data_IF_762084089561
#
_entry.id   IF_762084089561
#
_cell.length_a   1.000
_cell.length_b   1.000
_cell.length_c   1.000
_cell.angle_alpha   90.00
_cell.angle_beta   90.00
_cell.angle_gamma   90.00
#
_symmetry.space_group_name_H-M   'P 1'
#
loop_
_entity.id
_entity.type
_entity.pdbx_description
1 polymer ?
#
# COMPACT_ATOMS: atom_id res chain seq x y z
N UNK A 1 -73.68 -23.70 30.44
CA UNK A 1 -73.42 -22.36 29.87
C UNK A 1 -72.51 -21.98 31.57
N UNK A 2 -70.97 -22.43 31.84
CA UNK A 2 -70.45 -22.41 33.41
C UNK A 2 -69.09 -21.32 33.09
N UNK A 3 -68.77 -20.44 33.48
CA UNK A 3 -67.89 -19.35 32.99
C UNK A 3 -66.41 -19.82 33.43
N UNK A 4 -65.62 -19.74 32.83
CA UNK A 4 -64.14 -20.85 32.81
C UNK A 4 -63.66 -19.99 33.76
N UNK A 5 -62.88 -20.92 35.12
CA UNK A 5 -62.69 -20.65 36.21
C UNK A 5 -61.15 -19.29 35.32
N UNK A 6 -61.00 -18.23 35.88
CA UNK A 6 -60.01 -17.16 36.08
C UNK A 6 -58.72 -18.20 36.45
N UNK A 7 -57.68 -18.27 35.70
CA UNK A 7 -56.62 -18.75 36.35
C UNK A 7 -55.62 -17.77 36.86
N UNK A 8 -55.57 -17.47 38.25
CA UNK A 8 -54.53 -16.38 38.73
C UNK A 8 -53.51 -17.22 39.32
N UNK A 9 -52.25 -16.60 38.36
CA UNK A 9 -51.46 -17.28 39.01
C UNK A 9 -50.79 -16.62 40.29
N UNK A 10 -49.81 -17.67 40.70
CA UNK A 10 -49.48 -17.05 42.21
C UNK A 10 -48.58 -16.07 42.09
N UNK A 11 -49.07 -14.98 43.27
CA UNK A 11 -47.85 -13.24 43.10
C UNK A 11 -46.36 -14.13 43.04
N UNK A 12 -46.23 -13.66 41.53
CA UNK A 12 -44.40 -14.21 41.79
C UNK A 12 -43.62 -13.62 43.14
N UNK A 13 -42.50 -14.59 43.75
CA UNK A 13 -41.95 -14.33 44.74
C UNK A 13 -40.91 -13.65 44.09
N UNK A 14 -40.89 -12.00 44.05
CA UNK A 14 -39.61 -11.46 43.69
C UNK A 14 -38.59 -12.06 44.99
N UNK A 15 -37.56 -12.92 44.50
CA UNK A 15 -36.57 -13.45 45.37
C UNK A 15 -35.79 -11.74 45.96
N UNK A 16 -35.63 -11.41 47.16
CA UNK A 16 -34.92 -10.90 47.48
C UNK A 16 -33.14 -10.05 46.29
N UNK A 17 -33.29 -9.17 46.09
CA UNK A 17 -32.06 -9.33 45.45
C UNK A 17 -31.38 -9.34 45.79
N UNK A 18 -29.87 -10.26 45.44
CA UNK A 18 -28.97 -10.37 46.33
C UNK A 18 -28.59 -9.08 46.71
N UNK A 19 -28.23 -9.12 48.26
CA UNK A 19 -27.32 -7.67 48.44
C UNK A 19 -25.96 -7.97 48.45
N UNK A 20 -25.65 -7.95 47.25
CA UNK A 20 -24.28 -8.38 46.40
C UNK A 20 -23.68 -6.72 46.30
N UNK A 21 -22.92 -6.96 47.47
CA UNK A 21 -21.88 -5.61 47.85
C UNK A 21 -21.06 -5.04 46.53
N UNK A 22 -21.18 -3.73 45.91
CA UNK A 22 -20.58 -3.54 45.15
C UNK A 22 -18.91 -4.13 44.82
N UNK A 23 -18.91 -4.97 45.35
CA UNK A 23 -17.45 -5.97 45.06
C UNK A 23 -17.17 -5.16 43.10
N UNK A 24 -16.28 -4.46 42.95
CA UNK A 24 -15.86 -4.10 41.85
C UNK A 24 -14.94 -5.39 41.77
N UNK A 25 -15.55 -6.51 40.79
CA UNK A 25 -14.59 -7.99 40.27
C UNK A 25 -13.28 -7.27 39.39
N UNK A 26 -11.97 -7.03 40.25
CA UNK A 26 -11.05 -6.43 39.22
C UNK A 26 -11.35 -6.52 37.82
N UNK A 27 -11.04 -5.98 36.71
CA UNK A 27 -10.79 -5.83 35.65
C UNK A 27 -9.66 -6.98 35.82
N UNK A 28 -9.76 -8.14 35.31
CA UNK A 28 -8.78 -9.15 34.79
C UNK A 28 -7.49 -8.39 34.10
N UNK A 29 -7.01 -8.30 35.08
CA UNK A 29 -5.18 -7.61 34.58
C UNK A 29 -5.09 -8.36 33.09
N UNK A 30 -4.69 -7.03 32.51
CA UNK A 30 -4.13 -7.26 31.18
C UNK A 30 -2.73 -8.78 31.38
N UNK A 31 -3.63 -9.67 30.75
CA UNK A 31 -2.31 -11.06 30.21
C UNK A 31 -0.88 -10.67 30.14
N UNK A 32 0.11 -10.76 30.42
CA UNK A 32 1.58 -10.97 30.26
C UNK A 32 1.41 -10.17 28.88
N UNK A 33 1.26 -9.60 28.22
CA UNK A 33 1.95 -9.53 26.85
C UNK A 33 3.42 -10.43 26.10
N UNK A 34 2.74 -11.69 25.45
CA UNK A 34 3.75 -12.42 24.79
C UNK A 34 5.17 -11.77 24.30
N UNK A 35 6.13 -11.72 24.79
CA UNK A 35 6.88 -10.88 23.79
C UNK A 35 7.18 -10.94 22.59
N UNK A 36 7.28 -10.05 21.32
CA UNK A 36 6.93 -10.66 20.38
C UNK A 36 8.38 -11.29 19.44
N UNK A 37 8.08 -12.22 18.44
CA UNK A 37 9.22 -13.29 18.55
C UNK A 37 10.35 -12.12 17.80
N UNK A 38 11.89 -12.84 17.68
CA UNK A 38 12.56 -12.02 17.42
C UNK A 38 12.52 -11.77 16.10
N UNK A 39 12.66 -10.62 15.04
CA UNK A 39 12.69 -10.07 13.68
C UNK A 39 13.98 -10.68 13.68
N UNK A 40 13.64 -11.94 12.68
CA UNK A 40 15.23 -12.95 11.85
C UNK A 40 15.73 -11.69 10.45
N UNK A 41 16.81 -11.44 10.47
CA UNK A 41 17.45 -10.70 9.22
C UNK A 41 16.89 -11.27 8.01
N UNK A 42 16.33 -11.15 6.71
CA UNK A 42 16.17 -12.04 5.56
C UNK A 42 17.16 -11.78 4.47
N UNK A 43 18.37 -12.37 5.55
CA UNK A 43 19.63 -12.08 4.24
C UNK A 43 19.10 -12.80 2.62
N UNK A 44 18.49 -14.09 3.35
CA UNK A 44 19.14 -15.17 2.20
C UNK A 44 17.89 -14.73 1.47
N UNK A 45 16.13 -14.11 1.52
CA UNK A 45 15.91 -13.55 0.62
C UNK A 45 16.35 -12.48 -0.39
N UNK A 46 17.07 -11.29 0.19
CA UNK A 46 18.20 -10.53 -0.08
C UNK A 46 19.02 -11.53 -0.91
N UNK A 47 19.78 -12.19 -0.75
CA UNK A 47 20.29 -13.22 -1.58
C UNK A 47 19.96 -13.69 -2.81
N UNK A 48 18.62 -14.24 -2.55
CA UNK A 48 18.25 -14.93 -3.93
C UNK A 48 17.46 -13.80 -4.74
N UNK A 49 16.87 -12.75 -4.18
CA UNK A 49 17.23 -11.27 -4.61
C UNK A 49 18.04 -10.92 -6.16
N UNK A 50 19.55 -10.78 -5.30
CA UNK A 50 20.39 -10.19 -6.22
C UNK A 50 21.11 -11.13 -7.30
N UNK A 51 20.30 -12.98 -7.07
CA UNK A 51 20.76 -13.67 -7.76
C UNK A 51 19.74 -13.32 -9.11
N UNK A 52 19.11 -13.41 -9.09
CA UNK A 52 17.75 -13.39 -9.71
C UNK A 52 17.65 -11.92 -10.43
N UNK A 53 18.66 -10.86 -10.01
CA UNK A 53 18.93 -9.65 -10.97
C UNK A 53 20.26 -9.76 -11.58
N UNK A 54 21.07 -10.73 -11.05
CA UNK A 54 22.22 -10.87 -12.00
C UNK A 54 21.79 -12.00 -13.15
N UNK A 55 20.97 -12.89 -12.85
CA UNK A 55 20.46 -13.91 -13.64
C UNK A 55 19.59 -13.30 -15.12
N UNK A 56 18.95 -11.63 -14.54
CA UNK A 56 18.41 -10.83 -15.56
C UNK A 56 19.21 -10.52 -16.21
N UNK A 57 20.24 -9.60 -15.80
CA UNK A 57 21.20 -9.12 -16.10
C UNK A 57 22.00 -9.68 -17.23
N UNK A 58 22.46 -10.99 -17.21
CA UNK A 58 23.11 -12.62 -17.65
C UNK A 58 22.40 -12.47 -19.41
N UNK A 59 20.69 -12.34 -19.10
CA UNK A 59 20.13 -12.70 -20.16
C UNK A 59 19.84 -11.82 -21.20
N UNK A 60 20.36 -10.11 -21.01
CA UNK A 60 19.93 -9.18 -21.88
C UNK A 60 20.78 -8.76 -22.55
N UNK A 61 20.11 -8.20 -24.11
CA UNK A 61 21.26 -8.01 -24.71
C UNK A 61 22.68 -6.94 -24.72
N UNK A 62 23.85 -6.90 -25.57
CA UNK A 62 24.09 -7.72 -26.40
C UNK A 62 25.02 -8.77 -26.39
N UNK A 63 25.65 -9.15 -24.92
CA UNK A 63 26.26 -10.74 -24.54
C UNK A 63 25.56 -11.46 -23.81
N UNK A 64 24.30 -12.37 -24.59
CA UNK A 64 23.56 -13.00 -23.97
C UNK A 64 24.24 -14.35 -23.26
N UNK A 65 24.19 -14.54 -22.28
CA UNK A 65 24.82 -15.68 -21.77
C UNK A 65 23.90 -16.34 -20.82
N UNK A 66 22.87 -17.21 -21.59
CA UNK A 66 21.83 -18.27 -20.88
C UNK A 66 22.16 -19.27 -20.33
N UNK A 67 23.52 -19.72 -20.01
CA UNK A 67 23.82 -20.52 -19.30
C UNK A 67 24.31 -20.17 -17.97
N UNK A 68 25.21 -18.93 -17.69
CA UNK A 68 25.06 -18.54 -16.12
C UNK A 68 23.67 -17.55 -16.09
N UNK A 69 22.78 -17.17 -17.08
CA UNK A 69 21.33 -16.40 -16.26
C UNK A 69 20.47 -17.74 -15.47
N UNK A 70 20.69 -18.99 -15.99
CA UNK A 70 20.06 -20.21 -15.55
C UNK A 70 20.65 -20.61 -14.15
N UNK A 71 22.11 -20.63 -14.06
CA UNK A 71 22.50 -21.09 -13.20
C UNK A 71 22.48 -20.08 -11.66
N UNK A 72 22.20 -19.34 -11.86
CA UNK A 72 21.66 -17.88 -11.08
C UNK A 72 20.56 -17.76 -10.64
N UNK A 73 19.77 -18.44 -11.61
CA UNK A 73 18.24 -18.38 -11.16
C UNK A 73 17.91 -19.79 -10.52
N UNK A 74 18.71 -21.13 -10.52
CA UNK A 74 18.63 -22.21 -9.84
C UNK A 74 19.14 -21.56 -8.45
N UNK A 75 20.27 -20.98 -8.20
CA UNK A 75 20.40 -20.53 -7.45
C UNK A 75 19.80 -19.92 -6.22
N UNK A 76 19.19 -18.53 -7.11
CA UNK A 76 18.54 -17.57 -6.33
C UNK A 76 17.08 -18.67 -6.06
N UNK A 77 16.30 -19.68 -6.49
CA UNK A 77 15.54 -20.76 -6.13
C UNK A 77 15.47 -21.22 -5.29
N UNK A 78 17.02 -21.93 -5.10
CA UNK A 78 17.13 -22.82 -3.59
C UNK A 78 17.38 -21.56 -2.57
N UNK A 79 17.80 -20.57 -2.44
CA UNK A 79 18.39 -19.28 -1.80
C UNK A 79 16.59 -19.15 -1.36
N UNK A 80 16.05 -18.99 -2.10
CA UNK A 80 14.52 -18.57 -2.15
C UNK A 80 13.78 -19.63 -0.55
N UNK A 81 13.61 -20.90 -1.68
CA UNK A 81 13.49 -21.73 -0.93
C UNK A 81 13.75 -22.29 0.70
N UNK A 82 15.06 -21.42 0.68
CA UNK A 82 15.85 -21.43 1.80
C UNK A 82 15.29 -20.53 2.83
N UNK A 83 14.88 -19.08 2.47
CA UNK A 83 14.54 -18.37 3.00
C UNK A 83 13.18 -18.51 3.59
N UNK A 84 12.42 -19.63 2.58
CA UNK A 84 11.07 -20.24 3.56
C UNK A 84 10.98 -20.85 4.69
N UNK A 85 11.55 -21.98 4.28
CA UNK A 85 11.91 -23.27 5.21
C UNK A 85 12.25 -22.37 6.57
N UNK A 86 13.15 -21.19 6.29
CA UNK A 86 13.53 -20.35 7.61
C UNK A 86 13.20 -19.38 8.25
N UNK A 87 11.83 -19.60 7.61
CA UNK A 87 10.76 -18.81 8.04
C UNK A 87 11.20 -17.17 8.25
N UNK A 88 11.60 -16.54 7.16
CA UNK A 88 12.37 -15.21 7.24
C UNK A 88 11.28 -14.33 7.05
N UNK A 89 9.96 -14.84 6.16
CA UNK A 89 9.06 -14.06 6.00
C UNK A 89 8.06 -14.54 6.93
N UNK A 90 7.96 -14.02 8.64
CA UNK A 90 7.16 -13.76 9.72
C UNK A 90 5.89 -12.86 9.57
N UNK A 91 4.77 -13.14 9.27
CA UNK A 91 3.25 -12.37 9.18
C UNK A 91 3.66 -11.79 10.61
N UNK A 92 3.38 -10.56 10.72
CA UNK A 92 3.28 -10.22 12.19
C UNK A 92 1.62 -10.55 12.45
N UNK A 93 0.85 -10.94 13.90
CA UNK A 93 0.04 -11.19 13.85
C UNK A 93 -1.10 -9.79 13.40
N UNK A 94 -2.26 -10.24 12.82
CA UNK A 94 -3.03 -9.30 12.58
C UNK A 94 -3.53 -8.81 13.63
N UNK A 95 -3.49 -6.60 13.99
CA UNK A 95 -3.75 -6.37 15.03
C UNK A 95 -5.67 -7.17 14.81
N UNK A 96 -6.24 -6.98 15.97
CA UNK A 96 -7.74 -7.18 15.68
C UNK A 96 -8.46 -6.17 15.38
N UNK A 97 -8.72 -6.09 13.79
CA UNK A 97 -9.22 -5.73 13.61
C UNK A 97 -10.92 -5.11 13.67
N UNK A 98 -11.28 -4.15 14.64
CA UNK A 98 -12.74 -3.64 14.47
C UNK A 98 -13.39 -4.11 13.08
N UNK A 99 -14.34 -4.48 13.07
CA UNK A 99 -15.17 -4.73 11.83
C UNK A 99 -15.97 -2.97 12.13
N UNK A 100 -15.08 -2.21 11.53
CA UNK A 100 -15.72 -0.14 10.69
C UNK A 100 -16.04 -1.10 9.56
N UNK A 101 -17.16 -0.28 9.29
CA UNK A 101 -17.74 -0.45 8.12
C UNK A 101 -17.30 0.56 7.34
N UNK A 102 -16.16 0.16 6.69
CA UNK A 102 -15.56 1.42 5.70
C UNK A 102 -16.78 1.89 4.81
N UNK A 103 -17.39 3.17 5.13
CA UNK A 103 -17.91 3.02 3.80
C UNK A 103 -16.95 3.42 2.57
N UNK A 104 -17.77 2.64 1.45
CA UNK A 104 -17.13 2.36 0.15
C UNK A 104 -17.87 3.65 -0.66
N UNK A 105 -18.11 4.64 -0.45
CA UNK A 105 -18.84 5.91 -1.06
C UNK A 105 -18.01 6.64 -1.81
N UNK A 106 -17.59 5.84 -2.90
CA UNK A 106 -17.22 6.57 -4.28
C UNK A 106 -18.05 7.28 -4.85
N UNK A 107 -17.40 8.72 -5.43
CA UNK A 107 -18.54 9.66 -6.09
C UNK A 107 -18.55 9.45 -7.54
N UNK A 108 -19.50 8.51 -7.79
CA UNK A 108 -19.35 7.64 -9.06
C UNK A 108 -19.21 8.99 -10.14
N UNK A 109 -19.92 10.07 -10.11
CA UNK A 109 -20.02 11.07 -10.88
C UNK A 109 -18.64 11.57 -11.25
N UNK A 110 -17.67 11.65 -10.66
CA UNK A 110 -16.53 12.49 -10.51
C UNK A 110 -15.70 11.17 -11.43
N UNK A 111 -16.35 9.61 -10.97
CA UNK A 111 -15.20 8.70 -11.68
C UNK A 111 -15.67 8.45 -13.25
N UNK A 112 -16.86 9.05 -13.45
CA UNK A 112 -17.19 9.09 -14.76
C UNK A 112 -17.16 10.02 -15.52
N UNK A 113 -16.78 11.42 -14.89
CA UNK A 113 -15.65 12.57 -15.87
C UNK A 113 -14.23 12.51 -15.75
N UNK A 114 -13.62 11.69 -14.99
CA UNK A 114 -12.23 11.13 -15.13
C UNK A 114 -12.19 10.42 -16.25
N UNK A 115 -13.30 9.39 -16.47
CA UNK A 115 -12.83 8.51 -17.53
C UNK A 115 -13.18 8.96 -18.80
N UNK A 116 -13.75 9.83 -18.96
CA UNK A 116 -14.16 10.45 -20.16
C UNK A 116 -12.92 12.09 -20.81
N UNK A 117 -12.44 12.46 -19.92
CA UNK A 117 -11.69 13.27 -19.64
C UNK A 117 -10.07 12.66 -19.85
N UNK A 118 -9.71 11.29 -19.32
CA UNK A 118 -9.02 10.37 -19.74
C UNK A 118 -8.66 10.11 -21.22
N UNK A 119 -9.99 9.36 -21.46
CA UNK A 119 -10.04 9.39 -23.09
C UNK A 119 -9.99 10.60 -23.75
N UNK A 120 -10.40 11.79 -23.54
CA UNK A 120 -9.97 13.03 -24.16
C UNK A 120 -8.74 13.27 -24.57
N UNK A 121 -8.16 13.17 -23.19
CA UNK A 121 -6.64 13.47 -23.26
C UNK A 121 -5.43 12.72 -23.63
N UNK A 122 -6.00 11.12 -23.79
CA UNK A 122 -5.04 10.02 -24.82
C UNK A 122 -5.30 10.55 -26.30
N UNK A 123 -6.37 10.77 -26.51
CA UNK A 123 -6.82 10.95 -28.09
C UNK A 123 -6.19 12.49 -28.53
N UNK A 124 -6.40 13.25 -27.30
CA UNK A 124 -5.54 15.01 -27.48
C UNK A 124 -3.73 14.83 -27.46
N UNK A 125 -3.55 13.70 -26.57
CA UNK A 125 -1.43 13.63 -26.57
C UNK A 125 -1.72 12.49 -28.21
N UNK A 126 -2.16 11.97 -28.96
CA UNK A 126 -1.29 11.63 -30.09
C UNK A 126 -0.79 12.13 -31.21
N UNK A 127 0.43 11.29 -31.72
CA UNK A 127 1.23 12.07 -31.97
C UNK A 127 2.03 11.95 -31.08
N UNK A 128 2.09 12.05 -29.94
CA UNK A 128 3.24 12.79 -28.59
C UNK A 128 3.66 14.01 -28.71
N UNK A 129 2.39 14.96 -29.02
CA UNK A 129 2.43 16.32 -28.64
C UNK A 129 2.19 16.69 -27.30
N UNK A 130 2.85 17.14 -26.47
CA UNK A 130 3.01 17.65 -25.05
C UNK A 130 2.27 19.17 -25.63
N UNK A 131 1.05 19.58 -25.52
CA UNK A 131 0.67 20.77 -25.46
C UNK A 131 0.21 21.21 -24.06
N UNK A 132 -0.08 22.62 -24.03
CA UNK A 132 -0.59 23.44 -22.34
C UNK A 132 -2.14 22.80 -22.28
N UNK A 133 -2.77 22.20 -23.63
CA UNK A 133 -4.34 21.92 -23.65
C UNK A 133 -4.24 20.78 -23.15
N UNK A 134 -3.41 19.71 -24.10
CA UNK A 134 -3.46 18.04 -23.46
C UNK A 134 -2.92 18.27 -22.17
N UNK A 135 -2.21 18.64 -21.68
CA UNK A 135 -1.81 18.37 -20.56
C UNK A 135 -2.92 19.13 -19.00
N UNK A 136 -3.30 20.37 -19.34
CA UNK A 136 -4.72 20.70 -18.58
C UNK A 136 -5.83 19.53 -18.50
N UNK A 137 -5.88 19.28 -19.93
CA UNK A 137 -7.09 18.13 -19.80
C UNK A 137 -6.51 16.86 -19.14
N UNK A 138 -5.55 16.63 -19.11
CA UNK A 138 -4.83 15.50 -18.47
C UNK A 138 -5.17 15.63 -16.58
N UNK A 139 -4.33 16.84 -16.78
CA UNK A 139 -4.34 17.12 -15.08
C UNK A 139 -5.74 17.43 -14.55
N UNK A 140 -6.93 17.87 -15.52
CA UNK A 140 -8.56 17.28 -14.92
C UNK A 140 -8.87 16.54 -14.56
N UNK A 141 -8.59 15.67 -16.07
CA UNK A 141 -9.05 14.21 -15.61
C UNK A 141 -8.43 13.67 -14.60
N UNK A 142 -7.52 13.78 -13.78
CA UNK A 142 -6.78 13.20 -12.41
C UNK A 142 -6.90 14.30 -11.31
N UNK A 143 -7.91 15.17 -11.38
CA UNK A 143 -8.33 15.68 -10.53
C UNK A 143 -9.65 15.32 -9.70
N UNK A 144 -10.50 14.76 -11.13
CA UNK A 144 -11.80 14.32 -10.95
C UNK A 144 -11.33 12.47 -10.52
N UNK A 145 -10.67 12.26 -11.12
CA UNK A 145 -10.10 10.77 -10.15
C UNK A 145 -10.04 10.52 -8.97
N UNK A 146 -8.79 10.98 -8.60
CA UNK A 146 -8.39 12.13 -7.39
C UNK A 146 -9.94 12.43 -5.92
N UNK A 147 -10.60 12.86 -6.75
CA UNK A 147 -12.06 13.62 -5.93
C UNK A 147 -12.96 12.83 -6.02
N UNK A 148 -12.78 11.79 -7.09
CA UNK A 148 -13.74 10.58 -7.11
C UNK A 148 -13.36 9.43 -6.30
N UNK A 149 -12.33 8.77 -5.91
CA UNK A 149 -11.86 8.19 -5.16
C UNK A 149 -11.61 8.57 -3.71
N UNK A 150 -11.58 10.08 -3.57
CA UNK A 150 -11.67 10.69 -2.17
C UNK A 150 -12.58 10.63 -1.01
N UNK A 151 -13.14 9.70 -0.30
CA UNK A 151 -13.88 9.21 1.14
C UNK A 151 -13.80 10.45 2.09
N UNK A 152 -13.76 11.46 1.67
CA UNK A 152 -14.19 12.75 3.16
C UNK A 152 -14.60 11.97 4.82
N UNK A 153 -13.88 11.09 5.15
CA UNK A 153 -14.65 10.87 6.76
C UNK A 153 -13.65 11.26 7.59
N UNK A 154 -14.44 12.52 8.01
CA UNK A 154 -14.37 13.85 8.23
C UNK A 154 -13.32 14.80 7.96
N UNK A 155 -14.01 16.06 8.07
CA UNK A 155 -13.55 17.19 7.72
C UNK A 155 -11.48 17.68 8.72
N UNK A 156 -11.07 16.47 9.51
CA UNK A 156 -10.17 16.29 10.25
C UNK A 156 -8.82 15.76 9.29
N UNK A 157 -8.89 14.98 8.13
CA UNK A 157 -8.06 14.23 7.78
C UNK A 157 -6.97 15.24 6.96
N UNK A 158 -7.57 16.39 6.11
CA UNK A 158 -7.05 16.88 5.21
C UNK A 158 -6.15 18.13 6.28
N UNK A 159 -6.59 18.35 7.29
CA UNK A 159 -5.71 19.43 8.41
C UNK A 159 -4.42 18.21 9.03
N UNK A 160 -4.88 17.17 8.97
CA UNK A 160 -4.22 15.79 9.53
C UNK A 160 -2.98 15.60 9.09
N UNK A 161 -2.95 15.33 7.59
CA UNK A 161 -2.44 14.72 6.54
C UNK A 161 -1.44 16.17 6.34
N UNK A 162 -1.61 17.49 6.09
CA UNK A 162 -0.81 18.72 6.59
C UNK A 162 -0.10 19.05 7.43
N UNK A 163 -0.59 18.75 8.83
CA UNK A 163 0.26 18.61 9.82
C UNK A 163 1.07 17.25 9.70
N UNK A 164 0.99 16.16 9.70
CA UNK A 164 1.61 14.85 9.33
C UNK A 164 2.59 15.62 8.82
N UNK A 165 2.57 15.77 7.42
CA UNK A 165 3.57 16.24 6.35
C UNK A 165 4.68 17.26 7.00
N UNK A 166 3.88 18.24 7.36
CA UNK A 166 4.58 19.33 8.75
C UNK A 166 5.36 18.78 9.64
N UNK A 167 5.35 17.83 9.83
CA UNK A 167 5.85 17.09 11.25
C UNK A 167 6.48 15.99 10.58
N UNK A 168 6.23 15.68 9.55
CA UNK A 168 7.58 14.96 8.60
C UNK A 168 8.00 15.65 7.89
N UNK A 169 8.94 16.85 8.77
CA UNK A 169 10.01 17.31 8.61
C UNK A 169 11.02 16.70 9.39
N UNK A 170 11.42 15.21 8.38
CA UNK A 170 13.10 14.22 8.94
C UNK A 170 13.96 15.76 8.89
N UNK A 171 14.91 15.85 9.75
CA UNK A 171 15.82 16.84 9.12
C UNK A 171 16.72 16.62 8.35
N UNK A 172 16.33 17.03 6.99
CA UNK A 172 16.87 16.66 5.68
C UNK A 172 17.99 16.81 5.65
N UNK A 173 19.57 16.48 6.40
CA UNK A 173 20.81 16.73 6.34
C UNK A 173 21.02 15.78 5.20
N UNK A 174 20.75 16.34 3.98
CA UNK A 174 21.10 15.74 2.62
C UNK A 174 22.14 15.80 2.42
N UNK A 175 23.27 15.20 2.86
CA UNK A 175 24.80 15.23 2.65
C UNK A 175 24.89 14.36 1.11
N UNK A 176 24.61 15.93 0.25
CA UNK A 176 24.88 15.39 -1.13
C UNK A 176 26.47 14.88 -0.85
N UNK A 177 26.53 13.17 -1.53
CA UNK A 177 27.61 12.52 -0.85
C UNK A 177 27.89 12.76 -2.90
N UNK A 178 29.11 12.67 -2.99
CA UNK A 178 29.59 12.86 -4.28
C UNK A 178 29.18 11.48 -5.69
N UNK A 179 29.02 10.78 -4.80
CA UNK A 179 27.98 9.49 -5.54
C UNK A 179 26.79 9.56 -6.14
N UNK A 180 26.12 10.74 -5.28
CA UNK A 180 24.48 10.73 -5.46
C UNK A 180 24.50 11.67 -6.45
N UNK A 181 25.76 12.58 -6.58
CA UNK A 181 25.78 13.54 -7.89
C UNK A 181 26.64 12.73 -9.16
N UNK A 182 26.88 11.82 -9.00
CA UNK A 182 27.43 10.91 -10.27
C UNK A 182 26.45 10.27 -10.98
N UNK A 183 25.22 9.62 -9.76
CA UNK A 183 24.10 8.99 -9.84
C UNK A 183 23.12 9.76 -10.66
N UNK A 184 22.84 11.63 -10.52
CA UNK A 184 22.20 11.96 -10.57
C UNK A 184 22.48 12.36 -12.42
N UNK A 185 23.99 12.59 -12.20
CA UNK A 185 24.54 13.30 -13.70
C UNK A 185 24.44 11.65 -15.00
N UNK A 186 24.85 10.23 -14.27
CA UNK A 186 24.37 9.31 -15.18
C UNK A 186 22.74 9.56 -15.51
N UNK A 187 21.75 9.55 -14.62
CA UNK A 187 20.46 9.57 -15.12
C UNK A 187 20.54 10.72 -16.15
N UNK A 188 20.82 12.19 -15.91
CA UNK A 188 20.51 12.86 -16.76
C UNK A 188 21.45 12.80 -18.41
N UNK A 189 22.50 12.00 -18.60
CA UNK A 189 23.05 12.07 -19.41
C UNK A 189 22.10 10.99 -20.08
N UNK A 190 22.03 9.37 -19.46
CA UNK A 190 20.86 8.71 -20.05
C UNK A 190 19.83 9.52 -20.70
N UNK A 191 18.92 10.13 -19.31
CA UNK A 191 17.95 10.55 -20.29
C UNK A 191 17.91 11.50 -21.33
N UNK A 192 19.44 12.50 -21.63
CA UNK A 192 19.51 13.10 -22.78
C UNK A 192 19.93 12.46 -23.98
N UNK A 193 20.69 11.33 -23.65
CA UNK A 193 21.22 10.07 -25.12
C UNK A 193 19.76 9.48 -25.39
N UNK A 194 18.94 9.02 -24.84
CA UNK A 194 17.55 8.93 -24.90
C UNK A 194 16.66 9.76 -26.10
N UNK A 195 16.89 11.59 -25.44
CA UNK A 195 16.06 12.10 -25.95
C UNK A 195 16.56 13.05 -27.64
N UNK A 196 18.08 12.57 -27.10
CA UNK A 196 18.76 13.02 -28.78
C UNK A 196 18.36 12.35 -29.53
N UNK A 197 18.52 11.12 -28.86
CA UNK A 197 18.17 9.34 -30.39
C UNK A 197 17.04 9.56 -30.65
N UNK A 198 16.05 9.84 -30.22
CA UNK A 198 14.28 10.17 -30.12
C UNK A 198 14.38 10.99 -31.36
N UNK A 199 15.27 12.44 -32.05
CA UNK A 199 14.94 13.58 -32.29
C UNK A 199 15.70 13.03 -33.77
N UNK A 200 17.52 12.11 -33.87
CA UNK A 200 17.99 11.78 -34.41
C UNK A 200 17.52 11.12 -35.95
N UNK A 201 16.46 10.01 -35.23
CA UNK A 201 16.25 8.83 -36.14
C UNK A 201 14.11 9.55 -36.94
N UNK A 202 14.37 10.58 -37.99
CA UNK A 202 13.01 10.40 -38.99
C UNK A 202 12.58 9.26 -38.80
N UNK A 203 12.03 8.44 -38.51
CA UNK A 203 11.30 7.17 -38.87
C UNK A 203 10.65 7.36 -40.34
N UNK A 204 11.49 6.37 -40.83
CA UNK A 204 10.84 5.86 -42.18
C UNK A 204 10.46 5.24 -42.83
#
# INVERSE_FOLDING_TARGET
MEPASEFIPPPVQVAPAPAGDGELTPSAAPAPTEPAPPVRWPWLSLAALLLALLAQNSLEPPNRDWQQGVVFYFLGAALLVGAYVRQEWQMVPLPFVRPERDPLTVRQILLFASALLTGAAFFAFGGNRFTTFNLTLWLAALGCLIGGLWVSNSTQTVIDWVTRVRAWRPQLDIRLTPWMLMMIGAVLISAFSVFTGSIACPQR
#
